data_IF_096394810063
#
_entry.id   IF_096394810063
#
_cell.length_a   1.000
_cell.length_b   1.000
_cell.length_c   1.000
_cell.angle_alpha   90.00
_cell.angle_beta   90.00
_cell.angle_gamma   90.00
#
_symmetry.space_group_name_H-M   'P 1'
#
loop_
_entity.id
_entity.type
_entity.pdbx_description
1 polymer ?
#
# COMPACT_ATOMS: atom_id res chain seq x y z
N UNK A 1 -9.20 -21.72 -11.54
CA UNK A 1 -9.39 -19.85 -11.60
C UNK A 1 -8.15 -19.22 -12.04
N UNK A 2 -8.91 -18.32 -12.92
CA UNK A 2 -7.91 -17.28 -13.38
C UNK A 2 -7.48 -16.57 -12.73
N UNK A 3 -6.10 -16.08 -12.90
CA UNK A 3 -5.18 -15.09 -11.84
C UNK A 3 -5.58 -13.67 -12.68
N UNK A 4 -6.65 -13.00 -12.36
CA UNK A 4 -6.01 -11.79 -13.03
C UNK A 4 -5.07 -10.66 -12.47
N UNK A 5 -4.52 -10.38 -13.87
CA UNK A 5 -3.22 -9.42 -14.13
C UNK A 5 -3.39 -8.23 -13.82
N UNK A 6 -2.18 -7.59 -12.89
CA UNK A 6 -2.22 -6.62 -12.36
C UNK A 6 -1.76 -5.66 -13.41
N UNK A 7 -2.48 -4.83 -14.15
CA UNK A 7 -2.78 -4.23 -14.85
C UNK A 7 -1.45 -2.60 -14.97
N UNK A 8 -1.76 -2.22 -13.60
CA UNK A 8 -1.04 -0.81 -13.45
C UNK A 8 0.58 -1.10 -12.62
N UNK A 9 0.67 -2.43 -12.46
CA UNK A 9 1.81 -2.45 -11.88
C UNK A 9 3.12 -2.13 -13.29
N UNK A 10 3.99 -1.72 -12.48
CA UNK A 10 5.15 -0.40 -13.34
C UNK A 10 4.45 0.40 -13.72
N UNK A 11 3.36 1.25 -13.57
CA UNK A 11 2.82 2.54 -13.84
C UNK A 11 2.31 3.17 -12.44
N UNK A 12 1.17 2.56 -12.08
CA UNK A 12 0.73 3.39 -10.53
C UNK A 12 1.64 2.78 -9.24
N UNK A 13 2.62 1.03 -9.31
CA UNK A 13 3.29 1.31 -8.34
C UNK A 13 4.05 0.48 -9.02
N UNK A 14 5.14 0.02 -8.29
CA UNK A 14 6.09 -1.08 -8.60
C UNK A 14 5.84 -2.52 -9.50
N UNK A 15 6.31 -2.75 -10.44
CA UNK A 15 6.15 -3.85 -10.89
C UNK A 15 6.70 -5.27 -10.41
N UNK A 16 7.96 -5.01 -9.44
CA UNK A 16 8.43 -6.47 -9.02
C UNK A 16 8.14 -6.07 -7.63
N UNK A 17 8.11 -7.57 -7.03
CA UNK A 17 7.98 -7.46 -5.39
C UNK A 17 8.54 -7.07 -4.34
N UNK A 18 9.82 -7.24 -4.65
CA UNK A 18 10.73 -6.16 -4.01
C UNK A 18 10.72 -4.91 -3.90
N UNK A 19 10.31 -4.20 -5.09
CA UNK A 19 10.32 -2.82 -5.36
C UNK A 19 8.54 -2.58 -4.51
N UNK A 20 7.97 -2.94 -4.49
CA UNK A 20 6.74 -2.87 -3.51
C UNK A 20 7.04 -3.30 -2.32
N UNK A 21 7.94 -4.16 -1.61
CA UNK A 21 8.08 -4.41 -0.57
C UNK A 21 8.92 -3.53 0.34
N UNK A 22 9.62 -2.90 -0.38
CA UNK A 22 10.58 -1.78 -0.08
C UNK A 22 9.89 -0.32 0.29
N UNK A 23 8.84 -0.14 -1.01
CA UNK A 23 8.17 0.85 -0.62
C UNK A 23 7.09 0.84 0.69
N UNK A 24 6.71 0.15 1.18
CA UNK A 24 5.81 -0.73 2.12
C UNK A 24 6.88 -0.22 3.38
N UNK A 25 7.55 -0.64 3.56
CA UNK A 25 8.84 -0.64 4.70
C UNK A 25 9.30 0.97 4.91
N UNK A 26 9.34 1.84 3.84
CA UNK A 26 9.64 2.83 3.75
C UNK A 26 8.66 3.87 4.30
N UNK A 27 7.36 3.43 3.74
CA UNK A 27 6.38 4.40 4.28
C UNK A 27 6.19 3.74 5.79
N UNK A 28 6.05 2.25 6.43
CA UNK A 28 6.00 2.44 7.64
C UNK A 28 6.89 2.95 8.54
N UNK A 29 8.33 3.19 8.14
CA UNK A 29 8.96 3.47 8.78
C UNK A 29 9.23 5.28 9.05
N UNK A 30 8.27 5.74 8.12
CA UNK A 30 8.39 7.55 7.90
C UNK A 30 6.67 7.73 8.54
N UNK A 31 5.97 6.35 8.83
CA UNK A 31 4.29 7.12 8.78
C UNK A 31 4.46 7.29 10.39
N UNK A 32 3.57 8.14 10.93
CA UNK A 32 2.92 8.47 12.56
C UNK A 32 2.30 7.05 12.44
N UNK A 33 2.21 6.43 13.95
CA UNK A 33 1.69 5.70 14.49
C UNK A 33 -0.13 5.94 14.82
N UNK A 34 -0.74 5.04 14.15
CA UNK A 34 -2.14 5.33 14.49
C UNK A 34 -2.77 5.56 15.83
N UNK A 35 -3.54 6.56 16.06
CA UNK A 35 -3.96 6.67 16.88
C UNK A 35 -4.62 5.65 17.66
N UNK A 36 -4.71 5.16 19.30
CA UNK A 36 -5.36 4.31 19.35
C UNK A 36 -6.79 4.21 19.33
N UNK A 37 -7.46 3.42 18.89
CA UNK A 37 -8.72 3.64 18.56
C UNK A 37 -9.58 2.38 19.48
N UNK A 38 -9.19 2.02 20.88
CA UNK A 38 -9.50 1.36 21.45
C UNK A 38 -10.24 -0.29 21.46
N UNK A 39 -9.62 -0.55 20.08
CA UNK A 39 -10.19 -1.65 19.78
C UNK A 39 -9.22 -2.06 18.63
N UNK A 40 -10.45 -3.37 17.32
CA UNK A 40 -9.40 -3.58 16.49
C UNK A 40 -10.02 -2.85 15.56
N UNK A 41 -9.51 -2.17 14.64
CA UNK A 41 -10.22 -1.81 13.61
C UNK A 41 -10.24 -2.67 12.45
N UNK A 42 -11.34 -2.82 12.16
CA UNK A 42 -12.35 -3.27 11.07
C UNK A 42 -12.25 -2.39 9.72
N UNK A 43 -12.02 -1.93 9.52
CA UNK A 43 -11.69 -0.78 8.25
C UNK A 43 -10.93 -0.16 8.20
N UNK A 44 -10.62 0.85 6.83
CA UNK A 44 -10.49 2.01 6.26
C UNK A 44 -10.15 3.27 5.18
N UNK A 45 -10.22 3.86 5.32
CA UNK A 45 -10.44 4.68 4.38
C UNK A 45 -8.87 5.21 3.54
N UNK A 46 -8.93 4.92 2.49
CA UNK A 46 -7.47 5.05 2.09
C UNK A 46 -7.66 5.53 0.54
N UNK A 47 -6.42 6.52 0.01
CA UNK A 47 -6.24 7.29 -1.58
C UNK A 47 -6.36 5.61 -2.37
N UNK A 48 -5.97 5.85 -3.67
CA UNK A 48 -6.07 4.92 -4.45
C UNK A 48 -5.42 5.85 -5.63
N UNK A 49 -5.04 6.93 -5.92
CA UNK A 49 -3.95 7.47 -6.63
C UNK A 49 -2.57 6.36 -6.61
N UNK A 50 -1.78 7.09 -7.61
CA UNK A 50 -0.49 6.36 -7.93
C UNK A 50 0.44 6.39 -6.46
N UNK A 51 1.35 5.21 -6.05
CA UNK A 51 2.01 5.21 -5.11
C UNK A 51 2.82 6.55 -4.41
N UNK A 52 3.13 6.83 -4.92
CA UNK A 52 3.88 8.05 -4.69
C UNK A 52 3.26 9.28 -5.09
N UNK A 53 1.88 9.52 -5.03
CA UNK A 53 1.50 11.03 -4.81
C UNK A 53 0.50 10.29 -3.50
N UNK A 54 0.38 8.55 -3.30
CA UNK A 54 -0.90 8.25 -1.60
C UNK A 54 -0.63 7.03 -1.71
#
# INVERSE_FOLDING_TARGET
>A
METRRAEFAGSWYPGRRTDCLRAIEELERSALSCPDVGGKAVGGIVPHAGWYYS
#
